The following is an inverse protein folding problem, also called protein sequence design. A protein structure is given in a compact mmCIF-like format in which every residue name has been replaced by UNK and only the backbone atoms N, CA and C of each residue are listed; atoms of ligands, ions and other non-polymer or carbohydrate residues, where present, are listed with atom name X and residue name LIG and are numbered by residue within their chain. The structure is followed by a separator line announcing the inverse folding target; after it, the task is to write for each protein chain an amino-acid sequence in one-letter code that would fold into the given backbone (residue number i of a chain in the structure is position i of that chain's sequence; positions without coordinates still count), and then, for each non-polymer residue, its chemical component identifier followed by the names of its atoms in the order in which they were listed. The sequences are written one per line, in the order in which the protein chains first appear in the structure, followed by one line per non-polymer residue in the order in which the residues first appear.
data_IF_687320775444
#
_entry.id   IF_687320775444
#
_cell.length_a   1.000
_cell.length_b   1.000
_cell.length_c   1.000
_cell.angle_alpha   90.00
_cell.angle_beta   90.00
_cell.angle_gamma   90.00
#
_symmetry.space_group_name_H-M   'P 1'
#
loop_
_entity.id
_entity.type
_entity.pdbx_description
1 polymer ?
#
# COMPACT_ATOMS: atom_id res chain seq x y z
N UNK A 1 -23.11 0.81 -6.04
CA UNK A 1 -21.80 1.12 -6.76
C UNK A 1 -21.02 1.61 -5.36
N UNK A 2 -19.57 1.25 -5.36
CA UNK A 2 -18.70 1.16 -4.51
C UNK A 2 -18.37 2.50 -4.64
N UNK A 3 -18.55 3.42 -3.46
CA UNK A 3 -18.39 4.88 -3.69
C UNK A 3 -16.33 5.06 -3.82
N UNK A 4 -16.30 6.17 -4.28
CA UNK A 4 -14.55 6.62 -4.63
C UNK A 4 -14.69 8.08 -4.14
N UNK A 5 -13.70 8.14 -3.36
CA UNK A 5 -13.54 9.24 -2.61
C UNK A 5 -12.03 10.19 -3.74
N UNK A 6 -12.89 10.14 -5.18
CA UNK A 6 -11.94 11.06 -5.87
C UNK A 6 -11.72 12.58 -5.84
N UNK A 7 -12.56 13.40 -4.91
CA UNK A 7 -12.85 14.63 -4.74
C UNK A 7 -11.71 14.57 -3.13
N UNK A 8 -11.49 13.77 -2.74
CA UNK A 8 -10.56 13.79 -1.33
C UNK A 8 -9.01 13.78 -1.90
N UNK A 9 -9.22 12.79 -2.94
CA UNK A 9 -7.52 12.65 -3.63
C UNK A 9 -7.58 13.76 -4.17
N UNK A 10 -8.27 14.55 -5.30
CA UNK A 10 -7.54 15.70 -5.57
C UNK A 10 -7.99 16.69 -4.74
N UNK A 11 -7.87 17.16 -3.64
CA UNK A 11 -7.78 18.03 -2.42
C UNK A 11 -6.87 18.05 -1.48
N UNK A 12 -6.31 16.72 -1.90
CA UNK A 12 -4.82 16.51 -0.97
C UNK A 12 -3.83 16.91 -1.68
N UNK A 13 -3.98 16.50 -3.61
CA UNK A 13 -3.33 16.64 -4.14
C UNK A 13 -2.72 18.59 -4.55
N UNK A 14 -3.79 19.11 -4.25
CA UNK A 14 -3.76 20.78 -4.45
C UNK A 14 -3.20 21.32 -3.54
N UNK A 15 -2.80 20.86 -2.18
CA UNK A 15 -2.27 21.30 -1.25
C UNK A 15 -0.77 21.73 -0.92
N UNK A 16 0.40 20.63 -1.25
CA UNK A 16 1.16 19.85 -0.84
C UNK A 16 2.26 19.96 -2.33
N UNK A 17 2.39 20.93 -3.25
CA UNK A 17 3.52 20.25 -4.44
C UNK A 17 3.66 20.61 -5.68
N UNK A 18 4.64 20.51 -6.72
CA UNK A 18 5.28 20.76 -7.81
C UNK A 18 4.43 20.21 -9.02
N UNK A 19 3.70 19.15 -7.91
CA UNK A 19 2.73 18.45 -9.34
C UNK A 19 1.45 18.38 -9.31
N UNK A 20 1.36 20.08 -8.86
CA UNK A 20 -0.32 20.83 -8.94
C UNK A 20 -0.79 21.09 -10.77
N UNK A 21 -1.03 20.18 -11.34
CA UNK A 21 -1.69 20.15 -12.58
C UNK A 21 -2.60 21.24 -13.07
N UNK A 22 -2.73 21.87 -13.40
CA UNK A 22 -4.32 22.99 -13.88
C UNK A 22 -5.49 22.19 -14.21
N UNK A 23 -5.10 20.99 -14.67
CA UNK A 23 -6.07 19.87 -15.06
C UNK A 23 -7.12 19.58 -13.57
N UNK A 24 -6.37 19.70 -12.29
CA UNK A 24 -6.80 19.58 -10.75
C UNK A 24 -7.55 20.55 -10.16
N UNK A 25 -7.94 21.52 -10.64
CA UNK A 25 -8.34 23.00 -9.86
C UNK A 25 -10.02 22.44 -11.01
N UNK A 26 -9.91 22.42 -12.32
CA UNK A 26 -11.21 21.93 -13.24
C UNK A 26 -11.38 20.75 -12.04
N UNK A 27 -11.16 19.88 -12.66
CA UNK A 27 -11.40 18.29 -11.95
C UNK A 27 -12.15 18.75 -10.38
N UNK A 28 -11.51 19.62 -9.85
CA UNK A 28 -12.07 19.85 -8.25
C UNK A 28 -13.36 20.23 -8.30
N UNK A 29 -13.14 21.61 -9.05
CA UNK A 29 -14.52 22.54 -9.59
C UNK A 29 -15.54 21.32 -10.12
N UNK A 30 -15.45 20.37 -10.80
CA UNK A 30 -16.32 19.54 -11.49
C UNK A 30 -16.82 18.67 -10.57
N UNK A 31 -16.29 17.91 -9.68
CA UNK A 31 -16.50 17.08 -8.31
C UNK A 31 -17.26 17.61 -7.59
N UNK A 32 -17.11 19.13 -7.15
CA UNK A 32 -17.73 19.80 -5.89
C UNK A 32 -19.62 20.22 -6.89
N UNK A 33 -19.37 20.15 -8.35
CA UNK A 33 -20.25 20.81 -9.23
C UNK A 33 -21.69 18.80 -8.96
N UNK A 34 -20.59 18.03 -9.57
CA UNK A 34 -21.03 16.70 -9.43
C UNK A 34 -22.17 16.19 -8.23
N UNK A 35 -20.79 16.88 -6.67
CA UNK A 35 -21.60 16.67 -5.65
C UNK A 35 -22.96 17.27 -5.61
N UNK A 36 -22.81 18.67 -5.90
CA UNK A 36 -23.90 19.40 -5.67
C UNK A 36 -25.45 18.67 -6.13
N UNK A 37 -24.74 18.26 -7.27
CA UNK A 37 -25.98 18.16 -8.31
C UNK A 37 -26.60 16.79 -7.73
N UNK A 38 -25.73 15.53 -7.79
CA UNK A 38 -25.90 14.22 -7.57
C UNK A 38 -26.32 13.82 -6.23
N UNK A 39 -25.19 14.37 -5.26
CA UNK A 39 -25.90 13.81 -4.10
C UNK A 39 -26.60 13.88 -3.36
N UNK A 40 -27.42 15.46 -3.71
CA UNK A 40 -28.94 15.71 -3.04
C UNK A 40 -29.76 15.08 -3.78
N UNK A 41 -29.35 13.97 -5.20
CA UNK A 41 -30.79 13.05 -5.84
C UNK A 41 -30.70 11.89 -4.76
N UNK A 42 -29.26 11.49 -4.66
CA UNK A 42 -29.11 10.41 -4.60
C UNK A 42 -29.58 10.03 -2.79
N UNK A 43 -29.61 10.88 -1.82
CA UNK A 43 -30.08 11.14 -0.70
C UNK A 43 -31.90 10.75 -0.56
N UNK A 44 -32.53 11.99 -1.65
CA UNK A 44 -33.67 11.79 -1.54
C UNK A 44 -33.87 10.33 -2.54
N UNK A 45 -33.60 9.40 -2.83
CA UNK A 45 -34.25 8.43 -3.52
C UNK A 45 -34.03 6.83 -2.81
N UNK A 46 -33.24 7.39 -1.19
CA UNK A 46 -32.99 6.24 -0.53
C UNK A 46 -31.65 5.11 -1.85
N UNK A 47 -30.97 5.87 -1.94
CA UNK A 47 -29.72 4.94 -2.71
C UNK A 47 -28.96 4.98 -1.50
N UNK A 48 -28.64 2.96 -1.07
CA UNK A 48 -27.67 2.67 -0.64
C UNK A 48 -25.95 2.39 -1.27
N UNK A 49 -25.12 3.10 -0.59
CA UNK A 49 -23.50 2.97 -0.49
C UNK A 49 -23.18 2.06 -0.31
N UNK A 50 -22.27 1.34 -0.71
CA UNK A 50 -21.43 0.02 -0.41
C UNK A 50 -20.04 1.02 -0.26
N UNK A 51 -19.36 0.92 0.80
CA UNK A 51 -18.24 1.95 0.85
C UNK A 51 -17.12 0.46 0.77
N UNK A 52 -15.11 0.97 0.80
CA UNK A 52 -14.65 -0.29 0.53
C UNK A 52 -13.70 0.25 2.23
N UNK A 53 -13.82 1.45 2.51
CA UNK A 53 -12.82 1.77 4.19
C UNK A 53 -14.29 2.51 4.87
N UNK A 54 -13.89 2.61 6.18
CA UNK A 54 -14.53 3.94 7.43
C UNK A 54 -14.00 5.46 6.58
N UNK A 55 -12.67 5.39 6.05
CA UNK A 55 -12.58 6.68 5.26
C UNK A 55 -13.47 6.93 4.05
N UNK A 56 -13.95 6.00 3.62
CA UNK A 56 -14.69 7.04 2.01
C UNK A 56 -16.35 6.43 3.08
N UNK A 57 -16.80 5.86 3.67
CA UNK A 57 -17.77 5.79 4.74
C UNK A 57 -17.98 7.37 5.17
N UNK A 58 -16.94 7.82 5.86
CA UNK A 58 -17.00 8.86 6.94
C UNK A 58 -16.96 10.13 5.47
N UNK A 59 -16.24 10.09 4.76
CA UNK A 59 -16.16 11.21 3.20
C UNK A 59 -17.87 11.43 2.89
N UNK A 60 -18.82 10.46 2.49
CA UNK A 60 -20.20 10.19 2.27
C UNK A 60 -21.34 10.24 3.27
N UNK A 61 -20.66 10.71 4.65
CA UNK A 61 -21.39 11.30 5.55
C UNK A 61 -20.95 12.85 5.82
N UNK A 62 -19.64 13.09 5.62
CA UNK A 62 -19.70 14.41 5.35
C UNK A 62 -20.21 15.38 4.09
N UNK A 63 -20.84 14.94 3.51
CA UNK A 63 -22.18 14.61 2.47
C UNK A 63 -23.08 14.60 2.39
N UNK A 64 -23.27 14.96 3.85
CA UNK A 64 -24.96 14.81 4.47
C UNK A 64 -25.60 13.44 3.54
N UNK A 65 -25.23 12.20 3.46
CA UNK A 65 -25.89 11.37 3.31
C UNK A 65 -26.29 10.34 4.74
N UNK A 66 -27.29 9.76 4.93
CA UNK A 66 -27.95 9.53 6.28
C UNK A 66 -26.84 8.01 6.50
N UNK A 67 -26.46 7.73 8.15
CA UNK A 67 -25.67 6.33 8.10
C UNK A 67 -26.66 5.43 7.65
N UNK A 68 -27.64 5.49 7.45
CA UNK A 68 -28.46 3.96 7.06
C UNK A 68 -28.24 3.85 5.39
N UNK A 69 -27.97 5.08 5.16
CA UNK A 69 -27.43 4.77 3.54
C UNK A 69 -26.16 4.32 2.61
N UNK A 70 -25.42 4.27 3.93
CA UNK A 70 -23.71 3.88 4.08
C UNK A 70 -23.05 3.22 4.61
N UNK A 71 -23.21 1.92 4.35
CA UNK A 71 -22.62 0.44 4.98
C UNK A 71 -20.82 0.50 4.46
N UNK A 72 -20.33 -0.53 5.37
CA UNK A 72 -18.80 -0.39 4.87
C UNK A 72 -18.80 -1.53 4.73
N UNK A 73 -18.60 -2.53 3.93
CA UNK A 73 -17.86 -3.75 2.95
C UNK A 73 -16.85 -4.44 3.42
N UNK A 74 -15.98 -3.21 3.50
CA UNK A 74 -14.79 -3.86 3.67
C UNK A 74 -14.23 -4.47 2.13
N UNK A 75 -13.35 -5.06 1.77
CA UNK A 75 -12.78 -5.71 0.75
C UNK A 75 -11.79 -7.26 0.66
N UNK A 76 -12.34 -8.10 0.18
CA UNK A 76 -11.87 -9.20 0.37
C UNK A 76 -10.84 -10.03 -0.59
N UNK A 77 -9.96 -10.82 -0.64
CA UNK A 77 -9.61 -11.23 -1.76
C UNK A 77 -9.82 -12.61 -1.45
N UNK A 78 -9.71 -13.04 -3.14
CA UNK A 78 -9.66 -14.16 -3.32
C UNK A 78 -8.73 -15.32 -2.92
N UNK A 79 -8.33 -15.74 -1.94
CA UNK A 79 -7.68 -16.91 -1.21
C UNK A 79 -7.18 -17.75 -2.35
N UNK A 80 -8.23 -18.58 -2.98
CA UNK A 80 -7.99 -19.97 -4.33
C UNK A 80 -6.81 -19.09 -5.19
N UNK A 81 -7.12 -18.31 -5.72
CA UNK A 81 -6.32 -17.30 -6.97
C UNK A 81 -5.12 -17.04 -6.79
N UNK A 82 -5.02 -16.66 -5.07
CA UNK A 82 -3.52 -16.56 -4.50
C UNK A 82 -2.69 -17.92 -4.25
N UNK A 83 -3.18 -18.66 -4.21
CA UNK A 83 -2.85 -19.95 -4.16
C UNK A 83 -1.70 -21.16 -4.68
N UNK A 84 -1.06 -21.41 -4.55
CA UNK A 84 -0.11 -22.30 -5.25
C UNK A 84 -1.03 -22.59 -6.86
N UNK A 85 -0.27 -22.09 -7.76
CA UNK A 85 0.05 -22.80 -9.41
C UNK A 85 1.18 -23.44 -9.47
N UNK A 86 1.30 -24.33 -9.64
CA UNK A 86 2.09 -25.32 -10.02
C UNK A 86 3.29 -24.23 -11.63
N UNK A 87 2.00 -24.25 -12.22
CA UNK A 87 2.85 -23.92 -13.37
C UNK A 87 3.59 -22.09 -13.45
N UNK A 88 2.86 -21.58 -12.49
CA UNK A 88 3.34 -20.09 -12.45
C UNK A 88 4.63 -19.67 -12.71
N UNK A 89 5.67 -20.27 -12.83
CA UNK A 89 7.12 -19.45 -12.95
C UNK A 89 7.21 -18.83 -11.87
N UNK A 90 8.66 -18.19 -12.36
CA UNK A 90 9.35 -17.62 -11.07
C UNK A 90 9.26 -16.14 -11.96
N UNK A 91 9.32 -14.96 -11.58
CA UNK A 91 9.81 -13.74 -11.69
C UNK A 91 11.13 -13.43 -11.76
N UNK A 92 11.63 -12.51 -12.39
CA UNK A 92 13.36 -12.30 -12.45
C UNK A 92 13.46 -11.32 -11.10
N UNK A 93 12.26 -10.93 -10.44
CA UNK A 93 12.45 -9.96 -9.20
C UNK A 93 13.21 -11.33 -8.17
N UNK A 94 12.11 -12.08 -8.16
CA UNK A 94 11.92 -13.02 -7.11
C UNK A 94 13.40 -14.31 -7.92
N UNK A 95 13.65 -14.00 -8.33
CA UNK A 95 15.09 -15.08 -8.81
C UNK A 95 16.30 -14.07 -8.03
N UNK A 96 16.03 -12.57 -8.23
CA UNK A 96 16.93 -12.05 -7.58
C UNK A 96 16.83 -12.33 -5.90
N UNK A 97 15.44 -12.30 -5.74
CA UNK A 97 15.50 -12.16 -4.10
C UNK A 97 15.73 -13.40 -3.33
N UNK A 98 16.09 -14.89 -4.12
CA UNK A 98 16.37 -15.69 -3.77
C UNK A 98 17.86 -16.01 -4.19
N UNK A 99 19.00 -15.57 -4.59
CA UNK A 99 19.96 -15.03 -5.16
C UNK A 99 20.71 -14.36 -3.65
N UNK A 100 19.95 -13.66 -3.31
CA UNK A 100 20.69 -12.89 -1.65
C UNK A 100 20.78 -13.65 -0.76
N UNK A 101 21.88 -13.91 -0.41
CA UNK A 101 21.75 -15.12 0.81
C UNK A 101 21.98 -14.48 2.43
N UNK A 102 22.48 -13.07 2.51
CA UNK A 102 22.46 -12.41 3.78
C UNK A 102 21.73 -10.73 3.79
N UNK A 103 21.07 -10.10 4.61
CA UNK A 103 20.77 -9.28 4.81
C UNK A 103 19.30 -8.63 4.45
N UNK A 104 18.28 -7.91 5.49
CA UNK A 104 16.81 -7.83 5.02
C UNK A 104 16.44 -7.28 3.78
N UNK A 105 15.55 -7.90 3.23
CA UNK A 105 14.86 -8.12 1.84
C UNK A 105 13.70 -7.41 2.16
N UNK A 106 13.28 -6.05 1.83
CA UNK A 106 12.92 -4.86 1.84
C UNK A 106 11.89 -5.43 0.41
N UNK A 107 10.57 -5.23 0.61
CA UNK A 107 9.47 -5.00 -0.47
C UNK A 107 8.60 -4.41 -0.42
N UNK A 108 8.53 -3.53 -1.90
CA UNK A 108 7.03 -2.27 -2.20
C UNK A 108 6.45 -3.09 -3.37
N UNK A 109 5.33 -2.85 -3.69
CA UNK A 109 4.05 -3.17 -4.55
C UNK A 109 3.37 -2.35 -4.91
N UNK A 110 3.16 -1.83 -6.07
CA UNK A 110 2.34 -0.27 -6.07
C UNK A 110 2.90 0.11 -7.23
N UNK A 111 1.60 1.31 -7.40
CA UNK A 111 2.34 2.34 -8.85
C UNK A 111 3.10 3.26 -8.14
N UNK A 112 4.18 3.98 -9.02
CA UNK A 112 5.14 4.66 -8.76
C UNK A 112 5.06 5.85 -9.01
N UNK A 113 3.93 6.44 -8.17
CA UNK A 113 3.37 8.24 -8.12
C UNK A 113 3.77 8.84 -6.99
N UNK A 114 3.61 10.12 -6.73
CA UNK A 114 3.83 10.69 -5.47
C UNK A 114 3.77 10.44 -4.23
N UNK A 115 2.01 10.06 -4.50
CA UNK A 115 1.35 9.89 -2.60
C UNK A 115 2.22 8.34 -2.26
N UNK A 116 2.65 7.73 -3.08
CA UNK A 116 3.08 6.45 -2.99
C UNK A 116 4.64 6.90 -2.23
N UNK A 117 5.38 7.68 -2.70
CA UNK A 117 6.70 8.18 -1.78
C UNK A 117 7.82 7.40 -2.29
N UNK A 118 8.06 6.84 -3.60
CA UNK A 118 9.58 6.01 -3.78
C UNK A 118 10.63 6.40 -3.06
N UNK A 119 10.61 7.77 -2.91
CA UNK A 119 11.64 8.92 -2.74
C UNK A 119 12.11 8.55 -0.73
N UNK A 120 11.06 8.48 -0.61
CA UNK A 120 10.90 8.48 1.11
C UNK A 120 11.38 6.59 1.41
N UNK A 121 11.23 5.38 0.49
CA UNK A 121 11.92 3.82 0.43
C UNK A 121 12.99 4.44 0.59
N UNK A 122 13.74 5.24 -0.77
CA UNK A 122 15.29 5.39 -0.74
C UNK A 122 16.04 5.93 0.13
N UNK A 123 15.17 6.81 0.86
CA UNK A 123 16.20 6.75 2.40
C UNK A 123 16.02 6.05 3.24
N UNK A 124 14.89 5.39 3.66
CA UNK A 124 14.65 4.19 4.45
C UNK A 124 15.62 2.94 4.22
N UNK A 125 15.73 2.86 2.53
CA UNK A 125 16.61 1.92 2.78
C UNK A 125 18.00 2.40 3.13
N UNK A 126 18.66 3.85 2.41
CA UNK A 126 20.00 4.18 2.74
C UNK A 126 20.28 3.92 4.66
N UNK A 127 19.05 4.25 5.29
CA UNK A 127 19.45 4.10 7.05
C UNK A 127 19.61 2.68 6.76
N UNK A 128 18.71 2.14 6.95
CA UNK A 128 18.44 0.67 7.00
C UNK A 128 20.24 0.33 6.76
N UNK A 129 20.92 0.43 5.34
CA UNK A 129 21.77 0.20 4.92
C UNK A 129 23.45 0.58 6.03
N UNK A 130 23.16 1.37 6.95
CA UNK A 130 24.03 1.76 8.11
C UNK A 130 24.34 0.76 8.88
N UNK A 131 23.44 -0.21 9.00
CA UNK A 131 23.39 -1.40 10.17
C UNK A 131 22.84 -2.43 9.23
N UNK A 132 22.44 -2.60 8.47
CA UNK A 132 22.69 -3.83 7.23
C UNK A 132 23.23 -3.49 5.77
N UNK A 133 24.53 -3.86 5.78
CA UNK A 133 25.19 -3.36 4.67
C UNK A 133 24.61 -4.23 2.96
N UNK A 134 24.02 -5.30 3.62
CA UNK A 134 23.61 -6.53 2.37
C UNK A 134 21.73 -5.95 2.33
N UNK A 135 21.49 -5.21 3.23
CA UNK A 135 19.91 -4.72 2.95
C UNK A 135 19.23 -4.42 1.38
N UNK A 136 18.43 -4.86 0.68
CA UNK A 136 18.19 -4.52 -0.56
C UNK A 136 16.57 -4.36 -0.33
N UNK A 137 16.25 -2.97 -1.46
CA UNK A 137 14.61 -3.09 -1.85
C UNK A 137 14.37 -3.37 -3.09
N UNK A 138 13.33 -4.26 -3.21
CA UNK A 138 12.66 -4.80 -4.08
C UNK A 138 11.29 -4.49 -4.66
N UNK A 139 10.96 -3.98 -6.01
CA UNK A 139 10.04 -2.63 -6.16
C UNK A 139 9.18 -3.44 -7.40
N UNK A 140 7.83 -4.10 -7.34
CA UNK A 140 6.99 -3.85 -8.14
C UNK A 140 6.09 -3.03 -8.59
N UNK A 141 6.51 -2.50 -9.73
CA UNK A 141 5.29 -1.31 -10.09
C UNK A 141 5.84 -0.44 -11.35
N UNK A 142 4.94 0.19 -11.68
CA UNK A 142 4.94 1.67 -12.95
C UNK A 142 4.39 2.46 -12.61
N UNK A 143 4.05 3.73 -13.33
CA UNK A 143 3.99 4.62 -13.43
C UNK A 143 4.33 5.56 -14.57
N UNK A 144 3.63 6.97 -14.26
CA UNK A 144 4.29 8.30 -15.11
C UNK A 144 5.87 7.81 -15.37
N UNK A 145 6.25 7.78 -16.97
CA UNK A 145 7.46 7.72 -17.22
C UNK A 145 8.49 8.85 -16.64
N UNK A 146 8.46 10.00 -16.48
CA UNK A 146 9.00 11.02 -16.14
C UNK A 146 9.13 11.17 -14.41
N UNK A 147 8.06 10.83 -13.65
CA UNK A 147 8.17 10.20 -12.61
C UNK A 147 9.23 8.93 -12.40
N UNK A 148 9.26 8.06 -12.88
CA UNK A 148 9.73 6.69 -13.15
C UNK A 148 11.16 6.77 -13.22
N UNK A 149 11.36 7.81 -14.30
CA UNK A 149 12.70 8.03 -14.49
C UNK A 149 13.59 8.84 -13.54
N UNK A 150 12.86 9.87 -12.24
CA UNK A 150 13.28 10.96 -11.78
C UNK A 150 13.57 9.89 -10.31
N UNK A 151 12.89 8.93 -10.04
CA UNK A 151 13.36 8.04 -9.08
C UNK A 151 14.40 6.91 -9.19
N UNK A 152 13.94 6.83 -10.71
CA UNK A 152 15.60 5.76 -10.81
C UNK A 152 16.66 6.50 -11.03
N UNK A 153 16.54 8.15 -11.29
CA UNK A 153 18.17 8.91 -11.02
C UNK A 153 18.51 9.13 -9.39
N UNK A 154 17.56 8.98 -8.74
CA UNK A 154 17.55 9.03 -7.71
C UNK A 154 18.47 8.34 -6.86
N UNK A 155 18.25 6.65 -7.39
CA UNK A 155 18.68 5.85 -7.27
C UNK A 155 20.20 5.69 -7.55
N UNK A 156 20.81 5.90 -8.73
CA UNK A 156 21.88 6.37 -9.12
C UNK A 156 22.85 8.30 -7.65
N UNK A 157 21.85 8.57 -7.87
CA UNK A 157 22.51 9.89 -6.66
C UNK A 157 23.02 9.35 -5.63
N UNK A 158 22.21 8.25 -5.05
CA UNK A 158 22.33 8.10 -3.84
C UNK A 158 23.40 6.85 -3.93
N UNK A 159 23.57 5.89 -4.69
CA UNK A 159 24.60 4.87 -4.94
C UNK A 159 24.08 3.65 -4.47
N UNK A 160 22.37 3.87 -4.55
CA UNK A 160 22.29 2.26 -3.81
C UNK A 160 21.58 1.53 -5.18
N UNK A 161 22.22 1.34 -6.60
CA UNK A 161 21.74 0.77 -7.89
C UNK A 161 22.09 -0.54 -7.65
N UNK A 162 23.19 -1.13 -6.60
CA UNK A 162 23.41 -2.58 -6.24
C UNK A 162 22.51 -3.22 -5.35
N UNK A 163 21.90 -2.03 -4.79
CA UNK A 163 20.91 -2.95 -3.68
C UNK A 163 19.16 -2.38 -4.24
N UNK A 164 19.33 -2.01 -5.20
CA UNK A 164 17.87 -1.60 -5.55
C UNK A 164 17.22 -2.49 -6.98
N UNK A 165 16.46 -3.30 -6.73
CA UNK A 165 16.27 -4.23 -7.94
C UNK A 165 14.34 -4.12 -8.35
N UNK A 166 13.96 -3.33 -9.55
CA UNK A 166 12.88 -3.01 -9.86
C UNK A 166 12.26 -3.86 -10.92
N UNK A 167 11.38 -4.20 -10.90
CA UNK A 167 10.22 -4.79 -12.00
C UNK A 167 9.17 -4.27 -12.12
N UNK A 168 8.53 -3.87 -13.56
CA UNK A 168 7.49 -3.20 -14.00
C UNK A 168 5.91 -3.28 -13.65
N UNK A 169 6.33 -4.83 -13.72
CA UNK A 169 4.95 -5.54 -13.50
C UNK A 169 5.59 -6.86 -13.32
N UNK A 170 4.62 -7.68 -12.39
CA UNK A 170 4.45 -9.30 -12.40
C UNK A 170 2.11 -9.41 -12.36
N UNK A 171 2.56 -10.78 -13.14
CA UNK A 171 1.37 -11.32 -12.94
C UNK A 171 0.86 -11.76 -11.63
N UNK A 172 -0.36 -11.77 -11.39
CA UNK A 172 -0.84 -12.02 -10.17
C UNK A 172 -0.84 -13.32 -9.18
N UNK A 173 -0.68 -14.18 -10.61
CA UNK A 173 -0.60 -15.68 -10.37
C UNK A 173 1.33 -15.89 -10.11
N UNK A 174 1.62 -14.76 -9.98
CA UNK A 174 3.40 -15.27 -9.54
C UNK A 174 3.96 -14.27 -8.01
N UNK A 175 3.05 -13.69 -7.54
CA UNK A 175 3.42 -12.64 -6.93
C UNK A 175 3.16 -13.26 -5.51
N UNK A 176 3.22 -14.68 -5.24
CA UNK A 176 3.17 -15.56 -4.17
C UNK A 176 5.01 -15.68 -3.75
N UNK A 177 5.62 -16.31 -4.89
CA UNK A 177 7.29 -16.47 -4.12
C UNK A 177 7.84 -15.16 -4.40
N UNK A 178 7.24 -13.68 -4.76
CA UNK A 178 7.97 -12.38 -4.41
C UNK A 178 7.33 -12.40 -3.08
N UNK A 179 6.55 -12.45 -2.75
CA UNK A 179 5.98 -12.08 -0.85
C UNK A 179 6.44 -12.86 0.02
N UNK A 180 6.67 -14.12 -0.39
CA UNK A 180 7.57 -15.67 0.41
C UNK A 180 8.76 -15.38 0.24
N UNK A 181 9.85 -14.59 -0.60
CA UNK A 181 11.27 -14.29 -0.16
C UNK A 181 11.09 -12.77 0.39
N UNK A 182 10.49 -12.02 0.41
CA UNK A 182 10.64 -10.98 1.58
C UNK A 182 10.93 -11.08 3.22
N UNK A 183 11.46 -9.96 3.75
CA UNK A 183 11.13 -10.35 5.38
C UNK A 183 10.42 -9.40 5.29
N UNK A 184 9.60 -8.22 5.20
CA UNK A 184 9.14 -7.13 5.74
C UNK A 184 8.53 -6.50 4.46
N UNK A 185 7.06 -5.76 4.35
CA UNK A 185 6.40 -5.29 3.27
C UNK A 185 6.70 -3.95 3.30
N UNK A 186 6.86 -2.92 2.90
CA UNK A 186 6.74 -1.37 2.80
C UNK A 186 5.29 -0.59 1.99
N UNK A 187 4.93 0.14 2.82
CA UNK A 187 4.19 0.97 2.18
C UNK A 187 3.87 2.23 2.44
N UNK A 188 4.87 3.48 2.20
CA UNK A 188 4.05 4.96 2.45
C UNK A 188 3.55 5.50 1.79
N UNK A 189 2.65 5.36 2.18
CA UNK A 189 1.99 5.90 1.50
C UNK A 189 0.51 7.46 2.24
N UNK A 190 0.88 8.42 1.03
CA UNK A 190 -0.06 9.40 1.84
C UNK A 190 -1.46 9.16 1.81
N UNK A 191 -2.14 8.41 1.12
CA UNK A 191 -2.93 8.34 0.96
C UNK A 191 -3.94 7.01 0.50
N UNK A 192 -4.55 6.14 0.95
CA UNK A 192 -4.79 4.84 0.45
C UNK A 192 -6.25 4.46 0.77
N UNK A 193 -7.36 4.37 -0.18
CA UNK A 193 -8.84 3.78 0.83
C UNK A 193 -8.81 2.57 0.96
N UNK A 194 -8.13 1.81 0.47
CA UNK A 194 -8.35 0.13 1.38
C UNK A 194 -6.73 -0.54 1.28
N UNK A 195 -6.09 -0.17 0.38
CA UNK A 195 -4.74 -1.08 -0.46
C UNK A 195 -4.43 -2.73 -0.32
N UNK A 196 -5.53 -2.99 -1.76
CA UNK A 196 -4.96 -4.60 -1.54
C UNK A 196 -3.87 -4.99 -1.79
N UNK A 197 -2.44 -4.38 -1.89
CA UNK A 197 -1.38 -4.86 -1.63
C UNK A 197 -1.21 -5.23 -0.71
N UNK A 198 -1.45 -4.32 1.00
CA UNK A 198 -1.39 -4.78 2.04
C UNK A 198 -2.40 -6.12 2.55
N UNK A 199 -3.51 -6.64 1.99
CA UNK A 199 -4.13 -7.97 1.92
C UNK A 199 -3.19 -8.92 1.32
N UNK A 200 -2.97 -8.85 0.86
CA UNK A 200 -1.78 -9.73 -0.01
C UNK A 200 -0.37 -10.00 0.78
N UNK A 201 -0.27 -8.97 1.18
CA UNK A 201 1.16 -9.00 2.44
C UNK A 201 1.06 -9.73 3.25
N UNK A 202 -0.25 -9.24 3.95
CA UNK A 202 -0.47 -10.32 5.08
C UNK A 202 -1.18 -11.79 4.79
N UNK A 203 -1.68 -11.84 3.65
CA UNK A 203 -2.19 -13.24 3.02
C UNK A 203 -1.17 -13.94 2.86
N UNK A 204 0.30 -13.59 2.68
CA UNK A 204 1.56 -14.12 2.49
C UNK A 204 2.29 -14.40 3.66
N UNK A 205 1.75 -13.81 4.73
CA UNK A 205 2.75 -14.13 6.19
C UNK A 205 3.58 -12.76 6.74
N UNK A 206 3.80 -11.97 5.69
CA UNK A 206 4.65 -10.58 5.72
C UNK A 206 4.06 -9.58 6.47
N UNK A 207 5.20 -9.05 7.33
CA UNK A 207 5.29 -8.00 8.35
C UNK A 207 5.06 -7.23 7.36
N UNK A 208 3.87 -6.15 7.53
CA UNK A 208 3.45 -5.07 7.10
C UNK A 208 3.57 -3.58 7.52
N UNK A 209 5.01 -2.82 7.16
CA UNK A 209 5.40 -1.41 7.75
C UNK A 209 4.53 -0.46 6.76
N UNK A 210 3.36 0.45 7.31
CA UNK A 210 2.74 1.54 6.52
C UNK A 210 2.62 2.81 6.97
N UNK A 211 2.02 3.67 6.58
CA UNK A 211 1.61 4.78 7.02
C UNK A 211 0.08 4.80 7.81
N UNK A 212 -0.46 5.89 8.43
CA UNK A 212 -1.88 5.76 9.00
C UNK A 212 -2.74 6.11 7.49
N UNK A 213 -3.29 5.28 6.88
CA UNK A 213 -4.35 5.33 5.86
C UNK A 213 -5.08 4.33 6.13
N UNK A 214 -6.51 4.91 5.39
CA UNK A 214 -7.87 4.09 5.00
C UNK A 214 -7.70 2.42 5.11
N UNK A 215 -6.96 1.60 4.74
CA UNK A 215 -6.56 0.17 4.89
C UNK A 215 -5.86 -0.10 6.11
N UNK A 216 -4.82 0.76 6.41
CA UNK A 216 -4.30 0.53 7.54
C UNK A 216 -5.57 0.92 8.94
N UNK A 217 -6.35 1.61 8.95
CA UNK A 217 -7.21 1.67 9.76
C UNK A 217 -8.41 0.58 9.97
N UNK A 218 -8.31 -0.49 8.62
CA UNK A 218 -9.63 -1.17 8.69
C UNK A 218 -8.50 -2.68 9.20
N UNK A 219 -7.36 -3.10 8.57
CA UNK A 219 -6.85 -4.14 8.69
C UNK A 219 -5.84 -4.31 9.81
N UNK A 220 -4.91 -3.31 10.11
CA UNK A 220 -4.07 -3.22 11.17
C UNK A 220 -4.36 -2.68 12.28
N UNK A 221 -3.31 -3.52 13.31
CA UNK A 221 -3.33 -3.06 14.90
C UNK A 221 -1.92 -3.19 14.90
N UNK A 222 -1.62 -1.84 15.51
CA UNK A 222 -0.03 -1.62 15.27
C UNK A 222 0.37 -2.32 16.37
N UNK A 223 1.48 -2.96 16.17
CA UNK A 223 2.25 -3.84 17.17
C UNK A 223 1.71 -5.35 16.95
N UNK A 224 0.37 -5.58 16.40
CA UNK A 224 0.13 -6.97 16.76
C UNK A 224 -0.01 -7.50 15.17
N UNK A 225 -0.61 -7.29 14.23
CA UNK A 225 -0.46 -7.82 12.95
C UNK A 225 -0.01 -7.00 12.13
N UNK A 226 0.49 -6.17 12.56
CA UNK A 226 1.80 -5.10 11.26
C UNK A 226 2.37 -4.09 11.96
N UNK A 227 2.72 -2.75 11.42
CA UNK A 227 3.25 -1.77 11.81
C UNK A 227 2.69 -0.36 11.28
N UNK A 228 2.16 0.29 11.73
CA UNK A 228 1.71 1.91 11.34
C UNK A 228 2.81 2.90 11.80
N UNK A 229 3.28 3.66 11.04
CA UNK A 229 4.44 4.89 11.36
C UNK A 229 3.82 6.01 10.55
N UNK A 230 4.11 6.99 10.97
CA UNK A 230 3.93 8.71 10.58
C UNK A 230 5.48 8.41 9.07
N UNK A 231 5.29 9.28 8.25
CA UNK A 231 6.02 9.50 7.44
C UNK A 231 7.03 10.21 7.28
N UNK A 232 7.55 11.03 8.76
CA UNK A 232 8.09 11.93 8.77
C UNK A 232 9.81 11.55 9.27
N UNK A 233 10.06 10.01 9.63
CA UNK A 233 11.76 10.22 10.03
C UNK A 233 12.08 8.64 9.22
N UNK A 234 13.01 8.80 7.83
CA UNK A 234 13.45 7.58 7.64
C UNK A 234 13.85 6.86 8.56
N UNK A 235 14.91 7.45 9.70
CA UNK A 235 15.52 6.52 10.57
C UNK A 235 14.77 6.00 11.40
N UNK A 236 13.98 6.13 11.87
CA UNK A 236 12.64 5.60 12.51
C UNK A 236 12.22 4.70 11.91
N UNK A 237 12.05 4.85 10.59
CA UNK A 237 11.24 3.40 9.98
C UNK A 237 12.33 2.47 9.81
N UNK A 238 13.66 2.92 9.73
CA UNK A 238 14.34 2.37 9.31
C UNK A 238 14.65 0.84 11.13
N UNK A 239 14.99 1.90 12.03
CA UNK A 239 15.13 1.28 13.12
C UNK A 239 13.88 0.20 13.55
N UNK A 240 12.90 0.54 13.26
CA UNK A 240 11.54 -0.17 13.37
C UNK A 240 11.94 -1.66 12.38
N UNK A 241 12.28 -1.47 11.36
CA UNK A 241 12.40 -2.67 10.68
C UNK A 241 13.62 -3.99 11.14
N UNK A 242 14.91 -2.70 11.46
CA UNK A 242 15.74 -3.33 12.11
C UNK A 242 15.18 -4.43 13.35
N UNK A 243 15.04 -3.76 14.14
CA UNK A 243 14.15 -4.31 15.82
C UNK A 243 13.27 -5.33 15.14
N UNK A 244 12.28 -5.39 14.24
CA UNK A 244 11.31 -6.44 13.83
C UNK A 244 12.19 -7.42 13.08
N UNK A 245 13.43 -7.45 12.73
CA UNK A 245 13.80 -8.63 12.00
C UNK A 245 14.88 -8.81 13.30
N UNK A 246 14.96 -8.44 13.91
CA UNK A 246 16.06 -8.86 14.77
C UNK A 246 15.59 -9.76 15.93
N UNK A 247 13.86 -9.48 16.54
CA UNK A 247 13.03 -10.42 17.01
C UNK A 247 12.24 -11.48 16.14
N UNK A 248 12.85 -12.92 15.73
CA UNK A 248 12.03 -13.05 14.95
C UNK A 248 11.07 -13.93 15.99
N UNK A 249 10.91 -14.27 16.64
CA UNK A 249 9.43 -14.33 17.75
C UNK A 249 8.16 -13.33 17.40
N UNK A 250 8.83 -12.65 18.14
CA UNK A 250 7.89 -11.42 17.24
C UNK A 250 7.26 -11.20 16.03
N UNK A 251 7.95 -11.20 15.05
CA UNK A 251 7.96 -11.34 13.99
C UNK A 251 6.79 -12.31 13.43
N UNK A 252 7.50 -13.74 14.04
CA UNK A 252 6.22 -14.99 13.54
C UNK A 252 5.28 -14.85 13.84
N UNK A 253 4.72 -13.97 15.32
CA UNK A 253 3.33 -13.73 15.87
C UNK A 253 2.54 -12.66 15.20
N UNK A 254 3.25 -12.04 15.27
CA UNK A 254 2.98 -10.87 13.73
C UNK A 254 2.43 -11.10 12.78
N UNK A 255 3.81 -11.88 12.10
CA UNK A 255 3.08 -12.87 10.81
C UNK A 255 1.69 -13.84 10.90
N UNK A 256 1.45 -14.08 12.18
CA UNK A 256 0.67 -15.10 11.65
C UNK A 256 -0.55 -14.36 12.00
N UNK A 257 -1.12 -13.80 12.97
CA UNK A 257 -1.86 -12.52 13.38
C UNK A 257 -2.44 -11.71 11.66
N UNK A 258 -1.37 -11.46 11.51
CA UNK A 258 -1.77 -10.82 10.00
C UNK A 258 -2.51 -11.65 9.08
N UNK A 259 -2.10 -12.80 8.55
CA UNK A 259 -2.50 -14.05 8.18
C UNK A 259 -3.94 -14.37 8.41
N UNK A 260 -4.08 -14.86 9.98
CA UNK A 260 -5.61 -14.73 10.76
C UNK A 260 -6.17 -13.77 10.62
N UNK A 261 -5.96 -12.32 10.53
CA UNK A 261 -6.79 -11.11 10.21
C UNK A 261 -7.54 -11.45 8.64
N UNK A 262 -6.89 -11.93 7.63
CA UNK A 262 -7.04 -11.84 6.52
C UNK A 262 -8.24 -12.92 6.07
N UNK A 263 -7.76 -14.17 6.31
CA UNK A 263 -8.73 -15.53 6.50
C UNK A 263 -10.21 -15.19 6.86
N UNK A 264 -9.96 -14.79 8.41
CA UNK A 264 -11.16 -14.55 9.12
C UNK A 264 -12.18 -13.56 8.76
N UNK A 265 -11.64 -12.51 8.51
CA UNK A 265 -11.94 -10.99 8.08
C UNK A 265 -12.28 -9.95 6.99
N UNK A 266 -11.43 -10.68 5.66
CA UNK A 266 -11.23 -10.58 4.21
C UNK A 266 -11.05 -11.36 3.22
N UNK A 267 -11.37 -12.43 3.09
CA UNK A 267 -11.60 -13.03 2.41
C UNK A 267 -13.35 -13.14 1.82
N UNK A 268 -13.54 -13.30 0.43
CA UNK A 268 -14.75 -12.95 -0.10
C UNK A 268 -16.25 -13.76 0.40
N UNK A 269 -15.43 -14.97 1.17
CA UNK A 269 -16.23 -15.85 1.95
C UNK A 269 -16.56 -15.51 3.15
N UNK A 270 -15.71 -14.86 3.92
CA UNK A 270 -15.90 -14.03 5.04
C UNK A 270 -17.01 -12.72 5.38
N UNK A 271 -16.79 -11.76 3.79
CA UNK A 271 -17.32 -10.68 3.85
C UNK A 271 -18.66 -11.11 3.68
#
# INVERSE_FOLDING_TARGET
RLASDFPHQAAHRAKDGPYYSPFNKNYNRMCRVFDALFVGRYRRRGTRFLTKSELARKFLLEKRLSPEQVTTVGVGIDAELLRDRPDAGQTELEQKMRAQKTGLKLLYIGRIEPRRDPFFLLDVLAEVRKSDPDACLYIIGDGDAEYVDSVKAAIGEKGLESCVFWQKKAPQYQMKGVYQQADLFLLPTEYEIFGMVLLEAMFFRRVVLTTPNGGADMLLRSGENGLVLEKSDPARWAKTLLDTAADPEKKARMEQAAYETVIHENTWDAL
#
